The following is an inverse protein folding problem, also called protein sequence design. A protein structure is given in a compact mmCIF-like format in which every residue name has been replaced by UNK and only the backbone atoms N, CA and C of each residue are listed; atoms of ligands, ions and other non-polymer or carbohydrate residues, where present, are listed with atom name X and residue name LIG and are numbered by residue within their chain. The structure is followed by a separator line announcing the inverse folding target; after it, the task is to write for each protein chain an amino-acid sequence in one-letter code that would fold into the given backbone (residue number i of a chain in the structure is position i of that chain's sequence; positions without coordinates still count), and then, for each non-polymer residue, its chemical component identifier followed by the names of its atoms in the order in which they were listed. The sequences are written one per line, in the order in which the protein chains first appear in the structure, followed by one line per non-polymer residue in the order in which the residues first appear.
data_IF_437654441266
#
_entry.id   IF_437654441266
#
_cell.length_a   1.000
_cell.length_b   1.000
_cell.length_c   1.000
_cell.angle_alpha   90.00
_cell.angle_beta   90.00
_cell.angle_gamma   90.00
#
_symmetry.space_group_name_H-M   'P 1'
#
loop_
_entity.id
_entity.type
_entity.pdbx_description
1 polymer ?
#
# COMPACT_ATOMS: atom_id res chain seq x y z
N UNK A 1 10.15 -12.64 -21.09
CA UNK A 1 9.52 -12.49 -19.98
C UNK A 1 9.90 -10.67 -19.45
N UNK A 2 11.22 -10.24 -19.87
CA UNK A 2 11.42 -8.71 -19.62
C UNK A 2 10.56 -7.82 -19.88
N UNK A 3 10.20 -8.71 -21.19
CA UNK A 3 9.20 -7.21 -22.13
C UNK A 3 7.54 -6.88 -20.75
N UNK A 4 7.16 -8.28 -20.66
CA UNK A 4 6.15 -8.08 -19.58
C UNK A 4 6.67 -7.60 -18.58
N UNK A 5 7.12 -8.18 -17.92
CA UNK A 5 7.93 -6.88 -16.50
C UNK A 5 8.27 -5.25 -16.85
N UNK A 6 8.81 -5.05 -17.80
CA UNK A 6 8.65 -3.77 -18.35
C UNK A 6 7.20 -3.10 -18.32
N UNK A 7 6.38 -3.73 -19.46
CA UNK A 7 5.22 -3.13 -19.24
C UNK A 7 4.75 -3.09 -17.78
N UNK A 8 4.62 -3.96 -16.78
CA UNK A 8 4.21 -3.64 -15.26
C UNK A 8 4.62 -2.74 -14.96
N UNK A 9 6.15 -2.60 -15.04
CA UNK A 9 6.58 -1.35 -14.35
C UNK A 9 6.21 0.02 -14.90
N UNK A 10 5.84 -0.14 -16.20
CA UNK A 10 5.21 1.20 -17.05
C UNK A 10 3.69 1.39 -16.72
N UNK A 11 2.92 0.51 -16.18
CA UNK A 11 1.50 0.08 -15.46
C UNK A 11 1.93 0.69 -14.33
N UNK A 12 2.49 0.40 -13.56
CA UNK A 12 2.81 0.80 -12.49
C UNK A 12 3.34 2.76 -11.90
N UNK A 13 4.02 2.96 -12.90
CA UNK A 13 4.39 4.40 -12.96
C UNK A 13 3.19 5.05 -13.59
N UNK A 14 2.60 4.83 -14.41
CA UNK A 14 1.15 5.41 -15.16
C UNK A 14 0.02 5.32 -14.26
N UNK A 15 -0.13 4.69 -13.42
CA UNK A 15 -1.29 4.75 -12.40
C UNK A 15 -0.89 5.42 -11.23
N UNK A 16 0.34 5.11 -10.34
CA UNK A 16 1.16 5.92 -9.62
C UNK A 16 1.25 7.30 -9.60
N UNK A 17 1.26 8.06 -10.93
CA UNK A 17 1.31 9.14 -11.11
C UNK A 17 -0.35 9.76 -11.13
N UNK A 18 -1.21 8.84 -11.90
CA UNK A 18 -2.53 9.11 -11.83
C UNK A 18 -2.82 9.49 -10.09
N UNK A 19 -2.76 8.23 -9.21
CA UNK A 19 -2.92 8.50 -7.97
C UNK A 19 -2.04 9.91 -7.29
N UNK A 20 -1.12 10.04 -7.70
CA UNK A 20 -0.42 11.92 -7.41
C UNK A 20 -1.48 12.60 -7.55
N UNK A 21 -1.86 13.05 -8.63
CA UNK A 21 -2.31 13.52 -9.52
C UNK A 21 -3.93 13.82 -8.50
N UNK A 22 -4.15 13.08 -8.62
CA UNK A 22 -5.65 12.69 -8.02
C UNK A 22 -5.79 12.89 -6.19
N UNK A 23 -4.43 12.53 -5.96
CA UNK A 23 -4.18 12.94 -4.36
C UNK A 23 -3.88 14.51 -4.00
N UNK A 24 -3.08 14.39 -5.47
CA UNK A 24 -3.42 16.41 -4.81
C UNK A 24 -4.56 17.32 -5.03
N UNK A 25 -5.25 16.93 -6.03
CA UNK A 25 -6.20 17.32 -6.57
C UNK A 25 -7.18 17.14 -5.00
N UNK A 26 -7.43 16.07 -4.59
CA UNK A 26 -8.00 15.89 -3.41
C UNK A 26 -7.78 16.36 -1.89
N UNK A 27 -6.24 16.81 -1.82
CA UNK A 27 -5.85 17.59 -0.78
C UNK A 27 -6.33 19.04 -1.05
N UNK A 28 -6.49 19.57 -1.97
CA UNK A 28 -6.93 21.08 -2.17
C UNK A 28 -8.16 21.13 -2.52
N UNK A 29 -9.04 20.18 -3.01
CA UNK A 29 -10.59 20.15 -2.87
C UNK A 29 -11.13 20.17 -1.54
N UNK A 30 -12.36 21.09 -1.38
CA UNK A 30 -12.84 21.41 -0.12
C UNK A 30 -13.06 19.88 0.66
N UNK A 31 -12.95 19.18 1.44
CA UNK A 31 -13.28 17.63 2.02
C UNK A 31 -14.77 17.79 2.14
N UNK A 32 -15.16 17.14 2.07
CA UNK A 32 -16.50 16.12 1.75
C UNK A 32 -17.48 16.98 0.70
N UNK A 33 -16.93 17.75 -0.38
CA UNK A 33 -17.55 18.03 -1.89
C UNK A 33 -17.37 16.97 -2.41
N UNK A 34 -18.00 17.31 -3.79
CA UNK A 34 -17.84 16.31 -5.44
C UNK A 34 -16.61 16.38 -5.75
N UNK A 35 -15.61 17.13 -5.80
CA UNK A 35 -14.53 16.81 -6.15
C UNK A 35 -13.23 16.01 -5.69
N UNK A 36 -13.41 16.62 -4.54
CA UNK A 36 -12.76 15.96 -2.95
C UNK A 36 -13.06 14.65 -2.80
N UNK A 37 -14.28 13.77 -2.99
CA UNK A 37 -14.49 12.71 -2.67
C UNK A 37 -14.50 12.06 -4.13
N UNK A 38 -14.93 12.01 -5.56
CA UNK A 38 -14.27 11.67 -6.77
C UNK A 38 -12.74 11.67 -7.33
N UNK A 39 -12.15 12.46 -6.93
CA UNK A 39 -10.53 12.40 -6.83
C UNK A 39 -9.78 11.42 -5.35
N UNK A 40 -10.28 11.49 -4.45
CA UNK A 40 -10.26 10.83 -3.34
C UNK A 40 -10.37 9.00 -4.05
N UNK A 41 -11.71 8.94 -4.91
CA UNK A 41 -11.75 7.78 -5.44
C UNK A 41 -10.88 6.94 -6.34
N UNK A 42 -10.55 8.20 -7.32
CA UNK A 42 -9.58 8.11 -7.92
C UNK A 42 -7.98 7.95 -7.73
N UNK A 43 -8.03 8.60 -6.59
CA UNK A 43 -6.14 8.03 -6.23
C UNK A 43 -6.27 6.40 -5.58
N UNK A 44 -7.95 6.25 -4.69
CA UNK A 44 -7.87 4.79 -4.39
C UNK A 44 -7.79 4.05 -5.30
N UNK A 45 -8.01 3.41 -6.47
CA UNK A 45 -8.18 2.62 -7.32
C UNK A 45 -6.74 2.90 -8.39
N UNK A 46 -6.37 3.90 -8.68
CA UNK A 46 -5.03 4.51 -9.47
C UNK A 46 -4.13 3.87 -8.08
N UNK A 47 -4.05 3.91 -6.85
CA UNK A 47 -3.34 3.46 -6.48
C UNK A 47 -3.20 1.77 -5.86
N UNK A 48 -4.03 1.75 -5.75
CA UNK A 48 -4.47 0.26 -5.21
C UNK A 48 -3.57 -0.76 -6.70
N UNK A 49 -4.07 -0.07 -7.82
CA UNK A 49 -3.57 -1.01 -8.77
C UNK A 49 -2.30 -0.91 -9.20
N UNK A 50 -1.64 0.51 -8.89
CA UNK A 50 -0.22 0.67 -9.13
C UNK A 50 0.79 -0.21 -7.88
N UNK A 51 0.36 0.02 -6.94
CA UNK A 51 0.35 -1.23 -5.30
C UNK A 51 0.98 -2.62 -5.69
N UNK A 52 -0.37 -3.11 -6.56
CA UNK A 52 -0.40 -4.60 -7.08
C UNK A 52 0.79 -4.94 -8.13
N UNK A 53 0.91 -3.71 -8.93
CA UNK A 53 1.65 -4.35 -10.20
C UNK A 53 3.08 -4.06 -9.86
N UNK A 54 3.69 -2.99 -8.82
CA UNK A 54 4.67 -3.26 -8.05
C UNK A 54 4.85 -4.39 -7.38
N UNK A 55 4.08 -5.15 -6.24
CA UNK A 55 4.52 -5.89 -5.84
C UNK A 55 4.47 -7.63 -6.30
N UNK A 56 3.98 -7.32 -7.72
CA UNK A 56 3.79 -8.59 -9.19
C UNK A 56 5.55 -8.68 -9.27
N UNK A 57 5.61 -6.76 -9.69
CA UNK A 57 7.09 -6.83 -10.16
C UNK A 57 8.19 -7.25 -9.02
N UNK A 58 7.89 -7.03 -8.09
CA UNK A 58 9.40 -7.25 -6.81
C UNK A 58 9.19 -8.95 -6.43
N UNK A 59 8.41 -9.59 -7.17
CA UNK A 59 8.64 -11.02 -7.08
C UNK A 59 9.33 -11.31 -8.44
N UNK A 60 9.44 -10.99 -9.37
CA UNK A 60 9.41 -11.54 -10.98
C UNK A 60 11.14 -11.97 -11.09
N UNK A 61 11.83 -12.74 -11.68
CA UNK A 61 13.17 -12.64 -11.96
C UNK A 61 13.66 -11.87 -12.05
N UNK A 62 14.86 -11.85 -11.82
CA UNK A 62 16.05 -10.46 -11.76
C UNK A 62 15.42 -8.98 -11.50
N UNK A 63 14.59 -9.25 -10.70
CA UNK A 63 13.61 -7.64 -10.56
C UNK A 63 13.23 -8.10 -9.04
N UNK A 64 13.73 -9.09 -8.34
CA UNK A 64 13.19 -9.41 -6.59
C UNK A 64 13.69 -8.30 -5.91
N UNK A 65 12.76 -7.92 -5.09
CA UNK A 65 12.96 -7.07 -3.90
C UNK A 65 11.88 -7.52 -3.07
N UNK A 66 12.46 -7.99 -1.81
CA UNK A 66 11.78 -7.98 -0.54
C UNK A 66 11.56 -6.76 0.24
N UNK A 67 12.40 -6.09 -0.14
CA UNK A 67 11.90 -4.21 0.60
C UNK A 67 10.52 -3.82 -0.35
N UNK A 68 10.60 -3.63 -1.47
CA UNK A 68 9.80 -3.11 -2.34
C UNK A 68 8.23 -4.06 -2.40
N UNK A 69 8.52 -5.22 -2.28
CA UNK A 69 7.72 -5.73 -1.91
C UNK A 69 6.54 -5.74 -0.51
N UNK A 70 7.25 -5.73 0.28
CA UNK A 70 7.05 -5.15 1.90
C UNK A 70 6.41 -3.88 1.83
N UNK A 71 6.83 -2.86 1.47
CA UNK A 71 6.16 -1.45 0.93
C UNK A 71 4.95 -1.50 0.30
N UNK A 72 4.87 -2.17 -0.49
CA UNK A 72 4.09 -1.96 -1.34
C UNK A 72 2.90 -2.68 -0.72
N UNK A 73 2.52 -3.82 0.20
CA UNK A 73 1.53 -4.36 1.65
C UNK A 73 1.73 -3.07 2.30
N UNK A 74 2.54 -2.33 2.71
CA UNK A 74 2.40 -1.63 3.23
C UNK A 74 1.67 -0.22 2.96
N UNK A 75 1.66 -0.13 1.63
CA UNK A 75 1.07 1.01 1.11
C UNK A 75 -0.27 0.55 0.59
N UNK A 76 -0.43 -0.61 0.39
CA UNK A 76 -1.94 -1.21 0.21
C UNK A 76 -2.55 -1.42 1.34
N UNK A 77 -1.65 -1.09 2.84
CA UNK A 77 -2.70 -1.31 3.86
C UNK A 77 -3.16 -0.02 4.14
N UNK A 78 -2.56 0.96 4.08
CA UNK A 78 -3.23 2.64 4.13
C UNK A 78 -4.38 2.99 3.34
N UNK A 79 -4.02 2.41 2.38
CA UNK A 79 -5.20 3.25 1.21
C UNK A 79 -6.34 1.91 1.19
N UNK A 80 -6.26 0.61 1.39
CA UNK A 80 -7.46 0.20 2.11
C UNK A 80 -8.27 0.78 3.49
N UNK A 81 -7.32 0.52 4.34
CA UNK A 81 -7.98 0.86 5.69
C UNK A 81 -8.03 2.49 5.74
N UNK A 82 -7.77 3.48 4.86
CA UNK A 82 -8.16 4.84 4.66
C UNK A 82 -9.42 5.05 4.13
N UNK A 83 -9.33 3.92 2.84
CA UNK A 83 -11.11 3.79 2.26
C UNK A 83 -12.12 3.51 3.55
N UNK A 84 -11.85 1.51 3.99
CA UNK A 84 -12.59 1.48 4.90
C UNK A 84 -13.23 2.28 6.56
N UNK A 85 -11.90 3.46 6.46
CA UNK A 85 -12.49 3.98 7.69
C UNK A 85 -13.99 5.13 7.34
N UNK A 86 -14.44 4.98 6.22
CA UNK A 86 -15.83 5.28 5.87
C UNK A 86 -16.76 4.79 6.25
N UNK A 87 -16.44 3.56 6.94
CA UNK A 87 -17.52 2.61 7.17
C UNK A 87 -17.98 2.67 8.53
N UNK A 88 -16.84 3.34 9.61
CA UNK A 88 -17.01 2.87 10.89
C UNK A 88 -18.08 4.02 11.03
N UNK A 89 -18.82 5.08 9.64
CA UNK A 89 -19.89 6.47 10.19
C UNK A 89 -21.36 5.36 10.27
N UNK A 90 -21.11 3.97 9.64
CA UNK A 90 -22.05 3.29 10.11
C UNK A 90 -22.74 2.67 11.66
N UNK A 91 -23.78 2.45 11.44
CA UNK A 91 -24.43 1.97 13.12
C UNK A 91 -23.98 0.91 13.30
N UNK A 92 -23.71 -0.02 12.21
CA UNK A 92 -23.01 -1.29 12.31
C UNK A 92 -21.78 -1.98 11.37
N UNK A 93 -20.72 -1.67 11.80
CA UNK A 93 -19.46 -2.02 10.49
C UNK A 93 -19.50 -3.42 10.78
N UNK A 94 -19.14 -3.78 9.69
CA UNK A 94 -18.77 -5.36 9.33
C UNK A 94 -16.94 -5.03 9.74
N UNK A 95 -16.34 -5.49 10.57
CA UNK A 95 -15.12 -5.43 10.56
C UNK A 95 -14.04 -6.71 10.13
N UNK A 96 -14.77 -7.76 9.84
CA UNK A 96 -14.12 -9.47 8.95
C UNK A 96 -12.31 -8.71 8.62
N UNK A 97 -13.08 -7.80 7.38
CA UNK A 97 -12.27 -7.56 6.48
C UNK A 97 -11.30 -6.56 6.84
N UNK A 98 -11.61 -5.91 8.28
CA UNK A 98 -10.45 -4.96 8.68
C UNK A 98 -9.45 -5.61 9.77
N UNK A 99 -10.02 -7.15 10.07
CA UNK A 99 -9.15 -7.72 10.91
C UNK A 99 -8.24 -7.87 9.92
N UNK A 100 -8.51 -8.58 8.82
CA UNK A 100 -7.86 -9.54 8.33
C UNK A 100 -7.12 -8.67 7.43
N UNK A 101 -6.87 -7.26 7.24
CA UNK A 101 -6.46 -6.51 6.47
C UNK A 101 -4.79 -6.14 7.38
N UNK A 102 -5.56 -5.75 9.12
CA UNK A 102 -4.59 -5.81 10.33
C UNK A 102 -3.99 -6.71 10.63
N UNK A 103 -4.48 -8.08 10.36
CA UNK A 103 -3.64 -9.30 10.64
C UNK A 103 -2.22 -9.54 9.81
N UNK A 104 -2.50 -9.22 8.16
CA UNK A 104 -1.65 -9.12 6.85
C UNK A 104 -0.50 -8.30 7.65
N UNK A 105 -1.08 -6.93 7.84
CA UNK A 105 0.20 -5.81 8.41
C UNK A 105 0.67 -6.32 9.44
N UNK A 106 0.44 -6.62 10.48
CA UNK A 106 1.32 -7.33 11.69
C UNK A 106 2.31 -8.25 11.19
N UNK A 107 1.72 -9.07 10.48
CA UNK A 107 2.49 -10.10 10.25
C UNK A 107 3.60 -9.92 9.13
N UNK A 108 3.14 -8.82 8.17
CA UNK A 108 4.09 -8.55 7.15
C UNK A 108 5.30 -7.28 8.35
N UNK A 109 4.88 -6.60 9.19
CA UNK A 109 5.91 -5.96 9.82
C UNK A 109 6.76 -6.73 11.00
N UNK A 110 6.29 -7.65 11.03
CA UNK A 110 7.31 -8.83 12.10
C UNK A 110 8.29 -9.49 10.58
N UNK A 111 7.91 -9.70 9.42
CA UNK A 111 9.05 -10.18 8.74
C UNK A 111 9.48 -8.86 8.32
N UNK A 112 9.60 -7.56 8.02
CA UNK A 112 9.84 -6.66 7.67
C UNK A 112 11.36 -6.60 8.60
N UNK A 113 11.30 -6.73 9.98
CA UNK A 113 11.81 -7.22 10.89
C UNK A 113 12.94 -8.22 10.83
N UNK A 114 12.37 -9.31 10.77
CA UNK A 114 13.16 -10.56 11.51
C UNK A 114 14.00 -11.17 10.27
N UNK A 115 13.54 -11.12 8.78
CA UNK A 115 13.80 -11.72 7.17
C UNK A 115 15.32 -10.87 7.11
N UNK A 116 15.77 -9.34 7.14
CA UNK A 116 16.44 -9.09 6.81
C UNK A 116 17.63 -9.63 8.26
N UNK A 117 17.63 -9.69 8.99
CA UNK A 117 18.30 -9.88 10.38
C UNK A 117 18.84 -11.48 9.89
N UNK A 118 17.82 -12.10 9.78
CA UNK A 118 18.22 -13.72 9.49
C UNK A 118 18.62 -13.86 8.03
N UNK A 119 18.65 -13.06 6.95
CA UNK A 119 19.13 -13.44 5.71
C UNK A 119 20.80 -13.03 5.48
N UNK A 120 20.70 -11.80 6.17
CA UNK A 120 22.14 -10.35 5.95
C UNK A 120 22.67 -9.88 6.60
N UNK A 121 22.21 -10.83 8.26
CA UNK A 121 22.51 -11.08 9.47
C UNK A 121 23.01 -8.87 9.91
N UNK A 122 22.50 -8.25 9.19
CA UNK A 122 22.09 -6.68 9.31
C UNK A 122 20.89 -6.28 9.67
N UNK A 123 20.75 -5.07 10.10
CA UNK A 123 19.30 -4.17 10.10
C UNK A 123 19.18 -3.36 9.47
N UNK A 124 17.81 -3.55 8.39
CA UNK A 124 17.36 -2.60 7.64
C UNK A 124 17.20 -1.44 8.04
N UNK A 125 16.75 -0.26 8.29
CA UNK A 125 16.66 0.74 9.11
C UNK A 125 15.37 1.16 8.79
N UNK A 126 15.09 1.01 7.27
CA UNK A 126 13.93 1.42 6.79
C UNK A 126 13.00 0.57 7.27
N UNK A 127 12.74 -0.98 6.47
CA UNK A 127 12.27 -1.82 6.96
C UNK A 127 12.13 -1.72 8.52
N UNK A 128 12.44 -1.32 9.44
CA UNK A 128 11.89 -1.39 10.97
C UNK A 128 11.23 0.08 10.70
N UNK A 129 11.30 1.08 10.13
CA UNK A 129 10.45 2.34 10.47
C UNK A 129 9.01 1.73 9.96
N UNK A 130 9.00 1.04 8.84
CA UNK A 130 7.81 0.74 8.14
C UNK A 130 7.01 -0.41 8.87
N UNK A 131 7.52 -1.03 9.67
CA UNK A 131 7.64 -2.30 10.38
C UNK A 131 6.67 -1.63 11.60
N UNK A 132 7.23 -0.89 11.97
CA UNK A 132 7.11 0.02 13.59
C UNK A 132 5.51 0.72 13.34
N UNK A 133 5.41 1.53 12.06
CA UNK A 133 4.51 2.32 11.55
C UNK A 133 3.20 1.54 11.06
N UNK A 134 3.72 0.19 10.33
CA UNK A 134 2.29 -0.48 10.56
C UNK A 134 1.89 -1.15 11.08
N UNK A 135 2.70 -1.86 12.76
CA UNK A 135 2.03 -2.49 13.12
C UNK A 135 0.93 -1.54 14.20
N UNK A 136 1.68 -0.46 15.01
CA UNK A 136 0.98 0.89 15.27
C UNK A 136 0.09 1.31 14.84
N UNK A 137 -0.24 1.25 13.63
CA UNK A 137 -1.67 1.82 12.80
C UNK A 137 -2.65 0.38 12.64
N UNK A 138 -2.42 -0.95 12.75
CA UNK A 138 -3.26 -1.64 12.75
C UNK A 138 -3.49 -2.27 14.03
N UNK A 139 -3.47 -1.25 15.42
CA UNK A 139 -3.84 -2.09 16.42
C UNK A 139 -5.11 -1.30 16.65
#
# INVERSE_FOLDING_TARGET
MEKTIQILIYIHAAFGGFALLAGLISIIAKKGKNIHRKSGLIFFYSMMLSGITAMIVAILPNHQSPILFAVGIFSLYFVLTGNRALNFKRKNPNLKIDKIISIIMITTGILMILLPVILTKSINIILVVFAIVGIIFSV
#
